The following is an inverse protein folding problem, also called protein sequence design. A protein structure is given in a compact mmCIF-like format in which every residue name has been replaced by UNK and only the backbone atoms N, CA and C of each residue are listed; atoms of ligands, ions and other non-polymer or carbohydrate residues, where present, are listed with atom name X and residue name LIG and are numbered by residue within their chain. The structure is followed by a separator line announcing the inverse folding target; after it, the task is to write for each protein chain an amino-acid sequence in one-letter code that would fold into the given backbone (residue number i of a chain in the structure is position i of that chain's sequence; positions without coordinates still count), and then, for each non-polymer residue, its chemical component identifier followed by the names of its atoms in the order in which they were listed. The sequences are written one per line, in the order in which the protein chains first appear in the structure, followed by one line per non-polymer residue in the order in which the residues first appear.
data_IF_301960298035
#
_entry.id   IF_301960298035
#
_cell.length_a   1.000
_cell.length_b   1.000
_cell.length_c   1.000
_cell.angle_alpha   90.00
_cell.angle_beta   90.00
_cell.angle_gamma   90.00
#
_symmetry.space_group_name_H-M   'P 1'
#
loop_
_entity.id
_entity.type
_entity.pdbx_description
1 polymer ?
#
# COMPACT_ATOMS: atom_id res chain seq x y z
N UNK A 1 49.76 -74.49 42.29
CA UNK A 1 49.19 -76.22 42.37
C UNK A 1 50.84 -76.72 41.82
N UNK A 2 51.65 -76.90 42.86
CA UNK A 2 53.17 -77.51 42.25
C UNK A 2 53.53 -78.49 42.86
N UNK A 3 52.27 -79.18 43.82
CA UNK A 3 52.72 -79.96 44.93
C UNK A 3 52.26 -81.40 44.29
N UNK A 4 51.70 -81.32 43.49
CA UNK A 4 50.51 -82.42 43.09
C UNK A 4 51.25 -83.80 41.82
N UNK A 5 52.52 -83.11 41.52
CA UNK A 5 53.45 -83.62 40.93
C UNK A 5 54.76 -83.93 41.47
N UNK A 6 55.16 -83.69 42.30
CA UNK A 6 56.31 -83.99 43.04
C UNK A 6 55.89 -85.33 44.06
N UNK A 7 54.69 -85.25 44.87
CA UNK A 7 54.21 -86.38 45.61
C UNK A 7 53.87 -87.77 44.51
N UNK A 8 53.70 -87.68 43.45
CA UNK A 8 53.29 -88.55 42.65
C UNK A 8 54.81 -89.48 42.21
N UNK A 9 55.96 -88.55 41.73
CA UNK A 9 56.89 -89.49 41.26
C UNK A 9 57.57 -90.09 42.95
N UNK A 10 57.53 -90.04 44.19
CA UNK A 10 57.68 -90.48 45.36
C UNK A 10 56.43 -91.72 45.19
N UNK A 11 55.52 -92.37 44.34
CA UNK A 11 54.72 -92.90 44.43
C UNK A 11 55.57 -93.96 43.76
N UNK A 12 56.13 -93.92 42.66
CA UNK A 12 57.10 -95.33 41.56
C UNK A 12 58.59 -95.40 41.49
N UNK A 13 58.70 -95.77 42.13
CA UNK A 13 60.12 -95.94 42.87
C UNK A 13 60.44 -97.07 41.47
N UNK A 14 61.97 -96.94 41.20
CA UNK A 14 62.20 -97.89 40.14
C UNK A 14 62.31 -99.83 40.75
N UNK A 15 62.12 -99.24 41.93
CA UNK A 15 62.06 -101.07 42.35
C UNK A 15 60.49 -101.02 43.06
N UNK A 16 59.72 -99.99 42.48
CA UNK A 16 58.24 -100.85 42.85
C UNK A 16 57.87 -101.13 41.60
N UNK A 17 58.49 -99.92 40.33
CA UNK A 17 58.24 -100.33 39.01
C UNK A 17 58.84 -102.13 38.62
N UNK A 18 59.46 -102.19 39.23
CA UNK A 18 60.10 -103.83 38.84
C UNK A 18 59.26 -104.96 39.40
N UNK A 19 58.85 -104.25 40.62
CA UNK A 19 58.17 -105.60 41.62
C UNK A 19 56.27 -105.29 40.96
N UNK A 20 56.05 -104.59 40.28
CA UNK A 20 54.66 -104.50 40.15
C UNK A 20 53.87 -105.73 39.53
N UNK A 21 52.75 -106.49 40.32
CA UNK A 21 51.86 -107.30 39.97
C UNK A 21 50.69 -106.81 38.70
N UNK A 22 50.14 -107.44 38.67
CA UNK A 22 49.06 -107.18 37.51
C UNK A 22 48.20 -108.39 37.62
N UNK A 23 46.92 -108.42 37.51
CA UNK A 23 45.70 -109.15 37.17
C UNK A 23 45.83 -110.25 35.92
N UNK A 24 46.08 -111.30 36.37
CA UNK A 24 45.80 -112.04 35.04
C UNK A 24 44.51 -112.39 34.50
N UNK A 25 44.29 -111.96 33.17
CA UNK A 25 42.80 -112.44 32.23
C UNK A 25 43.23 -113.22 31.22
N UNK A 26 41.92 -114.01 30.69
CA UNK A 26 42.41 -114.92 29.71
C UNK A 26 42.33 -114.54 28.54
N UNK A 27 43.49 -113.33 28.12
CA UNK A 27 43.71 -113.15 26.88
C UNK A 27 44.08 -111.43 26.97
N UNK A 28 45.73 -111.39 27.41
CA UNK A 28 46.67 -110.46 27.39
C UNK A 28 48.48 -110.80 27.23
N UNK A 29 48.66 -109.73 27.56
CA UNK A 29 50.06 -109.52 27.21
C UNK A 29 50.71 -111.25 28.18
N UNK A 30 52.12 -111.72 27.48
CA UNK A 30 52.60 -112.11 28.20
C UNK A 30 53.72 -111.75 29.63
N UNK A 31 53.05 -112.29 30.70
CA UNK A 31 53.43 -112.19 31.90
C UNK A 31 55.15 -111.86 32.00
N UNK A 32 56.23 -112.70 31.25
CA UNK A 32 57.38 -112.99 30.80
C UNK A 32 57.66 -111.62 30.39
N UNK A 33 57.50 -111.37 28.94
CA UNK A 33 57.37 -110.01 28.63
C UNK A 33 57.28 -109.01 29.22
N UNK A 34 56.08 -108.88 29.84
CA UNK A 34 56.14 -107.35 30.67
C UNK A 34 56.66 -107.22 31.80
N UNK A 35 57.32 -108.62 32.77
CA UNK A 35 58.12 -108.47 33.73
C UNK A 35 59.50 -107.70 33.01
N UNK A 36 59.86 -108.04 32.06
CA UNK A 36 61.40 -108.15 31.30
C UNK A 36 60.95 -106.50 30.98
N UNK A 37 59.79 -105.89 29.97
CA UNK A 37 59.90 -104.44 30.44
C UNK A 37 59.59 -104.16 31.25
N UNK A 38 59.29 -104.04 32.59
CA UNK A 38 59.33 -103.55 33.17
C UNK A 38 60.55 -103.00 34.18
N UNK A 39 61.42 -104.31 34.42
CA UNK A 39 62.91 -104.21 34.90
C UNK A 39 63.73 -103.08 33.89
N UNK A 40 63.11 -103.12 31.97
CA UNK A 40 63.86 -102.24 31.69
C UNK A 40 63.34 -100.37 31.91
N UNK A 41 62.10 -100.63 32.55
CA UNK A 41 61.18 -99.23 32.35
C UNK A 41 62.04 -98.68 33.82
N UNK A 42 61.95 -99.67 34.73
CA UNK A 42 62.94 -99.37 36.32
C UNK A 42 64.00 -99.05 35.98
N UNK A 43 65.16 -100.03 34.86
CA UNK A 43 66.43 -98.98 34.91
C UNK A 43 66.89 -97.79 34.26
N UNK A 44 65.76 -97.53 33.22
CA UNK A 44 65.53 -95.90 32.99
C UNK A 44 64.96 -94.52 34.00
N UNK A 45 64.08 -95.44 34.90
CA UNK A 45 63.76 -94.58 35.81
C UNK A 45 64.71 -93.91 36.57
N UNK A 46 65.71 -95.23 37.38
CA UNK A 46 66.25 -94.96 37.73
C UNK A 46 67.84 -94.00 37.28
N UNK A 47 67.87 -94.29 36.08
CA UNK A 47 69.38 -93.70 35.31
C UNK A 47 68.33 -91.64 35.43
N UNK A 48 67.40 -91.65 35.36
CA UNK A 48 66.57 -90.67 35.26
C UNK A 48 66.89 -90.09 36.32
N UNK A 49 66.58 -90.44 37.65
CA UNK A 49 66.44 -90.10 38.76
C UNK A 49 67.65 -90.13 39.20
N UNK A 50 68.92 -90.65 38.98
CA UNK A 50 70.69 -90.64 38.75
C UNK A 50 71.01 -89.14 38.04
N UNK A 51 70.34 -89.07 36.93
CA UNK A 51 71.00 -87.81 36.42
C UNK A 51 70.22 -86.06 36.74
N UNK A 52 69.28 -86.67 37.28
CA UNK A 52 67.97 -85.17 38.10
C UNK A 52 68.83 -84.91 38.95
N UNK A 53 69.29 -85.61 40.19
CA UNK A 53 69.87 -85.38 41.29
C UNK A 53 71.29 -85.02 41.04
N UNK A 54 72.03 -85.62 40.07
CA UNK A 54 73.61 -85.06 39.41
C UNK A 54 73.22 -83.61 38.96
N UNK A 55 72.09 -83.30 38.39
CA UNK A 55 71.91 -82.25 37.65
C UNK A 55 71.57 -80.81 38.54
N UNK A 56 70.59 -81.60 39.82
CA UNK A 56 69.95 -80.77 41.12
C UNK A 56 71.23 -80.40 41.59
N UNK A 57 72.60 -81.41 41.86
CA UNK A 57 73.80 -80.79 42.82
C UNK A 57 74.68 -80.00 41.96
N UNK A 58 74.76 -80.33 40.54
CA UNK A 58 75.56 -79.64 39.87
C UNK A 58 74.69 -78.05 39.54
N UNK A 59 73.83 -77.78 39.57
CA UNK A 59 72.69 -76.50 39.91
C UNK A 59 73.07 -75.58 41.11
N UNK A 60 73.05 -76.41 42.21
CA UNK A 60 73.18 -76.24 43.30
C UNK A 60 74.53 -75.74 43.60
N UNK A 61 75.55 -76.63 43.37
CA UNK A 61 76.76 -76.02 43.07
C UNK A 61 76.85 -74.26 42.53
N UNK A 62 76.79 -75.28 41.35
CA UNK A 62 76.56 -73.72 40.75
C UNK A 62 76.10 -72.20 41.06
N UNK A 63 74.94 -72.63 42.04
CA UNK A 63 74.24 -71.43 42.44
C UNK A 63 74.62 -70.92 44.03
N UNK A 64 75.35 -71.98 44.59
CA UNK A 64 76.49 -71.74 46.19
C UNK A 64 77.46 -70.86 45.61
N UNK A 65 77.99 -70.63 44.44
CA UNK A 65 78.87 -69.92 44.16
C UNK A 65 78.23 -68.90 43.87
N UNK A 66 78.63 -67.84 44.92
CA UNK A 66 78.12 -66.33 44.58
C UNK A 66 78.54 -65.80 43.12
N UNK A 67 77.51 -65.25 41.91
CA UNK A 67 77.90 -64.68 40.61
C UNK A 67 79.40 -63.50 41.24
N UNK A 68 80.49 -63.54 40.72
CA UNK A 68 81.45 -63.28 40.60
C UNK A 68 81.04 -61.62 40.91
N UNK A 69 81.87 -61.33 42.34
CA UNK A 69 81.97 -59.94 42.28
C UNK A 69 81.98 -59.03 41.70
N UNK A 70 81.76 -57.71 41.72
CA UNK A 70 82.56 -56.71 40.67
C UNK A 70 83.71 -56.77 40.56
N UNK A 71 84.75 -56.73 41.81
CA UNK A 71 85.84 -57.00 42.10
C UNK A 71 86.31 -58.04 41.67
N UNK A 72 85.72 -59.46 41.09
CA UNK A 72 86.56 -60.29 40.48
C UNK A 72 86.34 -60.14 39.01
N UNK A 73 85.60 -59.48 38.46
CA UNK A 73 85.21 -59.28 36.98
C UNK A 73 86.85 -58.97 36.37
N UNK A 74 87.33 -59.03 35.28
CA UNK A 74 88.34 -58.53 34.40
C UNK A 74 87.79 -57.16 33.81
N UNK A 75 88.47 -56.21 33.11
CA UNK A 75 88.00 -54.97 32.84
C UNK A 75 87.08 -55.48 31.57
N UNK A 76 87.95 -56.47 30.52
CA UNK A 76 87.36 -56.96 29.60
C UNK A 76 86.02 -57.19 29.89
N UNK A 77 85.42 -58.08 30.62
CA UNK A 77 84.72 -58.63 31.41
C UNK A 77 83.48 -57.38 31.51
N UNK A 78 84.10 -56.51 32.43
CA UNK A 78 82.58 -55.45 32.94
C UNK A 78 82.61 -54.57 31.69
N UNK A 79 83.28 -54.03 30.62
CA UNK A 79 83.09 -53.15 29.43
C UNK A 79 82.22 -54.15 28.32
N UNK A 80 82.29 -56.07 28.65
CA UNK A 80 81.86 -56.10 27.56
C UNK A 80 79.92 -56.45 28.10
N UNK A 81 79.64 -55.95 29.78
CA UNK A 81 78.44 -56.50 30.29
C UNK A 81 77.82 -55.11 30.28
N UNK A 82 78.91 -54.22 30.30
CA UNK A 82 78.20 -52.96 30.53
C UNK A 82 77.52 -52.35 28.76
N UNK A 83 78.39 -52.97 27.71
CA UNK A 83 77.91 -52.55 26.47
C UNK A 83 76.86 -53.51 26.55
N UNK A 84 76.66 -54.45 26.77
CA UNK A 84 74.98 -55.25 26.63
C UNK A 84 74.32 -54.60 27.11
N UNK A 85 74.08 -53.94 28.55
CA UNK A 85 73.46 -53.46 28.90
C UNK A 85 72.71 -52.32 28.56
N UNK A 86 74.03 -51.23 27.82
CA UNK A 86 73.99 -49.94 27.15
C UNK A 86 72.95 -49.89 25.72
N UNK A 87 73.57 -51.62 24.96
CA UNK A 87 72.39 -51.67 23.77
C UNK A 87 71.55 -52.13 24.01
N UNK A 88 71.08 -52.43 25.18
CA UNK A 88 69.81 -52.64 26.18
C UNK A 88 69.02 -52.12 25.95
N UNK A 89 69.66 -50.31 26.85
CA UNK A 89 68.80 -49.57 26.99
C UNK A 89 68.66 -48.77 26.01
N UNK A 90 69.54 -48.89 25.35
CA UNK A 90 69.19 -47.98 23.71
C UNK A 90 68.06 -48.50 23.23
N UNK A 91 67.96 -49.88 22.64
CA UNK A 91 66.57 -50.46 21.98
C UNK A 91 65.47 -50.29 22.72
N UNK A 92 65.30 -50.08 23.45
CA UNK A 92 64.13 -50.23 24.63
C UNK A 92 64.12 -48.48 24.34
N UNK A 93 64.99 -47.63 24.71
CA UNK A 93 64.51 -46.32 24.49
C UNK A 93 64.17 -45.94 22.81
N UNK A 94 64.36 -46.56 21.76
CA UNK A 94 64.15 -46.24 20.74
C UNK A 94 62.90 -47.14 20.29
N UNK A 95 62.72 -48.36 20.72
CA UNK A 95 61.36 -48.70 21.03
C UNK A 95 60.43 -47.85 21.73
N UNK A 96 60.74 -47.40 22.61
CA UNK A 96 59.49 -46.32 22.97
C UNK A 96 59.37 -45.58 22.65
N UNK A 97 60.45 -44.59 21.85
CA UNK A 97 60.48 -43.48 20.72
C UNK A 97 59.39 -43.83 19.43
N UNK A 98 59.74 -44.85 18.87
CA UNK A 98 58.87 -45.80 17.64
C UNK A 98 57.44 -45.72 18.42
N UNK A 99 57.30 -46.01 19.36
CA UNK A 99 55.78 -46.28 19.95
C UNK A 99 55.23 -44.87 20.59
N UNK A 100 55.75 -43.84 20.82
CA UNK A 100 55.43 -42.16 21.02
C UNK A 100 55.46 -42.13 19.83
N UNK A 101 55.99 -42.21 19.11
CA UNK A 101 55.79 -41.76 17.52
C UNK A 101 54.31 -42.18 16.83
N UNK A 102 54.39 -43.25 16.75
CA UNK A 102 53.04 -43.74 16.48
C UNK A 102 51.95 -43.62 16.97
N UNK A 103 51.45 -43.40 17.81
CA UNK A 103 50.76 -42.93 19.09
C UNK A 103 50.49 -41.54 18.93
N UNK A 104 50.84 -40.48 18.42
CA UNK A 104 51.32 -39.24 18.15
C UNK A 104 51.19 -38.92 16.84
N UNK A 105 51.21 -39.63 15.84
CA UNK A 105 50.91 -39.94 14.14
C UNK A 105 49.49 -40.34 14.34
N UNK A 106 48.86 -41.21 14.82
CA UNK A 106 47.15 -41.76 15.31
C UNK A 106 46.56 -40.59 15.59
N UNK A 107 46.97 -40.19 16.81
CA UNK A 107 46.33 -39.27 17.43
C UNK A 107 46.17 -37.85 16.52
N UNK A 108 47.22 -37.34 15.64
CA UNK A 108 47.25 -36.78 14.80
C UNK A 108 45.48 -36.56 13.62
N UNK A 109 46.02 -37.66 12.72
CA UNK A 109 45.16 -38.34 12.02
C UNK A 109 43.84 -38.60 12.86
N UNK A 110 43.65 -38.91 13.77
CA UNK A 110 42.24 -38.99 14.39
C UNK A 110 42.00 -37.70 14.89
N UNK A 111 42.72 -36.79 15.19
CA UNK A 111 41.77 -35.29 15.20
C UNK A 111 41.65 -34.45 14.03
N UNK A 112 42.55 -34.28 12.82
CA UNK A 112 42.53 -34.12 11.44
C UNK A 112 41.04 -35.07 11.28
N UNK A 113 40.89 -36.29 11.34
CA UNK A 113 39.38 -36.54 10.89
C UNK A 113 37.88 -35.79 11.75
N UNK A 114 38.43 -35.81 12.83
CA UNK A 114 37.53 -35.24 13.71
C UNK A 114 37.19 -33.56 13.28
N UNK A 115 38.48 -32.82 12.79
CA UNK A 115 38.05 -31.67 12.81
C UNK A 115 37.72 -31.30 11.18
N UNK A 116 37.79 -32.47 10.20
CA UNK A 116 37.32 -32.48 8.78
C UNK A 116 36.04 -32.94 9.09
N UNK A 117 35.30 -34.03 9.81
CA UNK A 117 34.07 -33.93 10.10
C UNK A 117 33.15 -32.82 10.63
N UNK A 118 33.50 -32.45 11.81
CA UNK A 118 32.93 -30.93 12.48
C UNK A 118 33.09 -29.87 11.27
N UNK A 119 34.27 -29.87 10.67
CA UNK A 119 33.93 -28.78 9.44
C UNK A 119 32.80 -28.86 8.88
N UNK A 120 32.43 -29.92 8.20
CA UNK A 120 31.60 -30.38 7.32
C UNK A 120 30.25 -30.17 7.54
N UNK A 121 29.63 -30.08 9.01
CA UNK A 121 28.80 -30.41 9.76
C UNK A 121 28.59 -28.78 10.02
N UNK A 122 29.50 -27.77 10.29
CA UNK A 122 29.65 -26.77 10.23
C UNK A 122 28.99 -25.77 9.06
N UNK A 123 29.84 -26.61 8.13
CA UNK A 123 29.42 -26.26 6.55
C UNK A 123 28.29 -26.43 6.17
N UNK A 124 28.07 -27.31 6.51
CA UNK A 124 26.03 -28.14 6.43
C UNK A 124 25.02 -27.09 6.63
N UNK A 125 25.29 -27.30 8.27
CA UNK A 125 24.70 -25.87 9.15
C UNK A 125 24.25 -24.89 8.60
N UNK A 126 25.67 -24.49 8.26
CA UNK A 126 25.83 -22.66 7.64
C UNK A 126 25.04 -22.53 6.24
N UNK A 127 24.76 -23.43 5.56
CA UNK A 127 24.18 -23.78 4.28
C UNK A 127 22.46 -23.90 4.47
N UNK A 128 22.11 -24.44 5.63
CA UNK A 128 20.49 -24.52 5.78
C UNK A 128 20.36 -23.27 6.45
N UNK A 129 21.11 -22.51 7.26
CA UNK A 129 20.55 -21.54 8.04
C UNK A 129 20.27 -20.05 6.58
N UNK A 130 21.58 -20.57 5.54
CA UNK A 130 21.46 -19.96 4.82
C UNK A 130 20.25 -19.96 3.62
N UNK A 131 19.77 -20.84 2.93
CA UNK A 131 18.84 -21.18 2.52
C UNK A 131 17.25 -21.26 3.32
N UNK A 132 17.63 -21.24 4.53
CA UNK A 132 16.17 -21.06 5.32
C UNK A 132 16.30 -19.22 5.43
N UNK A 133 17.12 -18.31 5.82
CA UNK A 133 17.26 -16.64 5.97
C UNK A 133 16.78 -16.60 4.03
N UNK A 134 17.37 -17.11 3.24
CA UNK A 134 16.99 -16.72 2.03
C UNK A 134 15.27 -16.73 1.71
N UNK A 135 14.70 -17.90 1.77
CA UNK A 135 13.21 -18.19 2.04
C UNK A 135 12.67 -17.25 2.36
N UNK A 136 12.96 -16.96 3.63
CA UNK A 136 12.37 -15.65 4.51
C UNK A 136 12.26 -14.43 3.88
N UNK A 137 13.67 -14.32 3.18
CA UNK A 137 13.58 -13.08 3.02
C UNK A 137 12.48 -13.25 1.32
N UNK A 138 12.67 -14.39 0.63
CA UNK A 138 12.06 -13.72 -0.52
C UNK A 138 10.48 -13.74 -0.66
N UNK A 139 10.25 -14.48 0.81
CA UNK A 139 8.50 -14.38 1.61
C UNK A 139 8.22 -13.34 1.66
N UNK A 140 8.94 -12.48 2.60
CA UNK A 140 8.81 -11.12 3.08
C UNK A 140 8.58 -9.86 2.03
N UNK A 141 9.80 -10.52 0.40
CA UNK A 141 9.65 -9.39 -0.84
C UNK A 141 7.96 -9.60 -1.50
N UNK A 142 7.72 -10.91 -1.25
CA UNK A 142 6.66 -11.12 -2.27
C UNK A 142 5.18 -10.59 -1.47
N UNK A 143 5.59 -11.08 -0.03
CA UNK A 143 4.07 -9.64 0.78
C UNK A 143 4.37 -8.53 0.62
N UNK A 144 5.44 -8.29 0.84
CA UNK A 144 5.99 -6.26 0.85
C UNK A 144 4.79 -5.87 -0.95
N UNK A 145 5.26 -6.97 -1.86
CA UNK A 145 4.78 -6.55 -3.22
C UNK A 145 3.28 -6.69 -3.13
N UNK A 146 3.07 -7.63 -2.90
CA UNK A 146 1.20 -7.75 -2.32
C UNK A 146 0.15 -7.23 -1.49
N UNK A 147 1.29 -6.37 -0.66
CA UNK A 147 0.74 -5.00 0.26
C UNK A 147 0.77 -3.88 -0.99
N UNK A 148 1.60 -3.55 -1.38
CA UNK A 148 1.98 -2.60 -2.53
C UNK A 148 0.83 -2.43 -3.85
N UNK A 149 1.03 -3.80 -4.28
CA UNK A 149 -0.28 -4.00 -5.23
C UNK A 149 -1.84 -3.66 -4.98
N UNK A 150 -2.00 -3.97 -3.64
CA UNK A 150 -3.14 -3.56 -3.27
C UNK A 150 -3.29 -2.32 -2.85
N UNK A 151 -2.31 -1.82 -2.14
CA UNK A 151 -2.47 -0.33 -1.97
C UNK A 151 -2.37 0.88 -3.00
N UNK A 152 -2.14 0.49 -4.45
CA UNK A 152 -1.82 0.74 -5.74
C UNK A 152 -3.55 0.58 -6.51
N UNK A 153 -3.84 -0.29 -6.25
CA UNK A 153 -5.64 -0.65 -6.48
C UNK A 153 -6.13 -0.22 -5.27
N UNK A 154 -5.91 0.24 -4.53
CA UNK A 154 -7.03 0.84 -3.90
C UNK A 154 -6.87 2.58 -3.32
N UNK A 155 -5.84 3.20 -4.13
CA UNK A 155 -5.29 4.51 -4.75
C UNK A 155 -6.10 5.00 -6.29
N UNK A 156 -6.14 4.21 -6.91
CA UNK A 156 -6.58 4.12 -8.58
C UNK A 156 -8.21 4.21 -8.35
N UNK A 157 -8.67 3.33 -7.50
CA UNK A 157 -9.90 3.09 -6.98
C UNK A 157 -10.47 4.40 -6.62
N UNK A 158 -9.43 4.88 -5.27
CA UNK A 158 -10.20 6.58 -4.94
C UNK A 158 -9.88 7.94 -5.76
N UNK A 159 -8.47 7.41 -6.58
CA UNK A 159 -8.74 8.59 -7.57
C UNK A 159 -9.81 8.28 -8.76
N UNK A 160 -9.60 7.76 -9.20
CA UNK A 160 -11.07 7.43 -9.83
C UNK A 160 -12.64 8.17 -9.30
N UNK A 161 -13.05 7.22 -8.17
CA UNK A 161 -14.03 8.10 -7.13
C UNK A 161 -14.22 9.55 -7.57
N UNK A 162 -13.00 10.23 -6.80
CA UNK A 162 -12.47 11.48 -6.89
C UNK A 162 -12.78 12.39 -8.13
N UNK A 163 -12.32 11.75 -9.31
CA UNK A 163 -12.56 12.32 -10.28
C UNK A 163 -13.71 12.53 -10.95
N UNK A 164 -14.60 11.08 -10.93
CA UNK A 164 -16.09 11.45 -10.89
C UNK A 164 -17.03 12.21 -10.27
N UNK A 165 -16.59 12.05 -8.74
CA UNK A 165 -17.21 13.26 -8.05
C UNK A 165 -17.18 14.55 -8.44
N UNK A 166 -15.69 15.01 -8.71
CA UNK A 166 -15.23 16.66 -9.05
C UNK A 166 -16.17 16.52 -10.49
N UNK A 167 -16.61 15.87 -11.70
CA UNK A 167 -17.20 15.74 -13.08
C UNK A 167 -18.82 16.23 -12.38
N UNK A 168 -18.86 15.20 -11.78
CA UNK A 168 -20.28 15.80 -11.03
C UNK A 168 -20.88 17.23 -10.68
N UNK A 169 -19.77 17.58 -9.33
CA UNK A 169 -20.11 18.65 -8.80
C UNK A 169 -19.67 19.26 -10.25
N UNK A 170 -18.88 19.52 -10.91
CA UNK A 170 -18.41 20.40 -12.07
C UNK A 170 -19.94 20.71 -12.62
N UNK A 171 -20.14 19.21 -13.28
CA UNK A 171 -21.75 19.36 -14.21
C UNK A 171 -22.70 20.40 -13.52
N UNK A 172 -23.09 20.13 -11.84
CA UNK A 172 -24.08 21.08 -11.54
C UNK A 172 -23.61 22.03 -11.32
N UNK A 173 -22.32 22.48 -10.91
CA UNK A 173 -22.14 24.12 -10.82
C UNK A 173 -22.71 24.86 -12.10
N UNK A 174 -22.11 23.89 -13.61
CA UNK A 174 -22.57 24.26 -14.79
C UNK A 174 -24.24 24.72 -14.93
N UNK A 175 -24.93 24.05 -14.39
CA UNK A 175 -26.57 23.50 -14.64
C UNK A 175 -27.06 24.95 -14.08
N UNK A 176 -26.11 25.10 -12.36
CA UNK A 176 -26.60 26.25 -12.35
C UNK A 176 -26.27 27.59 -12.51
N UNK A 177 -25.49 27.59 -12.77
CA UNK A 177 -24.61 28.64 -13.27
C UNK A 177 -25.17 28.99 -15.13
N UNK A 178 -25.95 28.20 -15.99
CA UNK A 178 -26.75 28.71 -16.93
C UNK A 178 -28.07 28.93 -16.43
N UNK A 179 -28.76 28.15 -15.17
CA UNK A 179 -29.81 28.69 -14.91
C UNK A 179 -29.94 30.03 -14.53
N UNK A 180 -28.56 30.35 -13.43
CA UNK A 180 -28.87 31.85 -13.18
C UNK A 180 -28.71 32.71 -14.47
N UNK A 181 -27.92 32.50 -14.97
CA UNK A 181 -27.69 33.32 -16.46
C UNK A 181 -29.06 33.45 -17.15
N UNK A 182 -29.60 32.55 -17.51
CA UNK A 182 -31.13 32.44 -17.64
C UNK A 182 -32.12 33.62 -17.46
N UNK A 183 -32.24 33.33 -15.81
CA UNK A 183 -32.93 34.02 -15.38
C UNK A 183 -32.33 35.51 -15.25
N UNK A 184 -31.19 36.12 -15.31
CA UNK A 184 -30.68 37.28 -15.77
C UNK A 184 -31.11 37.55 -16.90
N UNK A 185 -30.95 36.84 -18.04
CA UNK A 185 -31.29 37.83 -19.69
C UNK A 185 -33.00 37.51 -19.73
N UNK A 186 -33.81 36.57 -18.79
CA UNK A 186 -35.44 36.68 -18.97
C UNK A 186 -35.33 38.05 -17.89
N UNK A 187 -35.08 38.46 -16.32
CA UNK A 187 -35.03 39.94 -16.13
C UNK A 187 -34.68 41.36 -16.77
N UNK A 188 -33.11 41.14 -17.32
CA UNK A 188 -33.04 42.12 -19.02
C UNK A 188 -33.80 41.95 -19.63
N UNK A 189 -34.31 41.02 -20.12
CA UNK A 189 -35.61 41.33 -21.51
C UNK A 189 -36.64 41.73 -21.02
N UNK A 190 -36.88 41.45 -19.55
CA UNK A 190 -39.06 42.15 -19.34
C UNK A 190 -38.29 43.74 -18.94
N UNK A 191 -37.24 44.37 -17.99
CA UNK A 191 -37.12 45.48 -18.00
C UNK A 191 -36.64 46.01 -19.57
N UNK A 192 -35.85 45.59 -20.26
CA UNK A 192 -35.88 46.00 -21.55
C UNK A 192 -37.52 46.99 -22.32
N UNK A 193 -38.71 45.66 -22.12
CA UNK A 193 -39.63 45.91 -23.10
C UNK A 193 -40.50 46.29 -21.54
N UNK A 194 -40.34 46.97 -20.55
CA UNK A 194 -40.93 48.04 -19.42
C UNK A 194 -40.76 49.62 -19.83
N UNK A 195 -39.32 49.43 -20.15
CA UNK A 195 -38.94 50.64 -20.32
C UNK A 195 -38.96 51.17 -21.64
N UNK A 196 -39.05 49.89 -22.83
CA UNK A 196 -39.56 50.20 -23.99
C UNK A 196 -41.56 50.60 -24.29
N UNK A 197 -41.94 50.32 -23.19
CA UNK A 197 -43.29 50.70 -23.26
C UNK A 197 -43.67 51.83 -22.64
N UNK A 198 -43.19 52.30 -21.32
CA UNK A 198 -42.79 54.05 -20.98
C UNK A 198 -41.88 54.36 -22.28
N UNK A 199 -41.26 54.76 -22.73
CA UNK A 199 -40.93 55.49 -23.97
C UNK A 199 -41.73 55.66 -24.92
N UNK A 200 -42.67 54.31 -25.31
CA UNK A 200 -43.94 54.90 -26.34
C UNK A 200 -45.03 55.05 -25.59
N UNK A 201 -45.30 54.72 -24.30
CA UNK A 201 -46.51 56.12 -23.96
C UNK A 201 -45.82 57.50 -23.49
N UNK A 202 -44.44 57.60 -23.20
CA UNK A 202 -44.04 59.05 -23.13
C UNK A 202 -44.14 59.90 -24.46
N UNK A 203 -44.07 59.27 -25.86
CA UNK A 203 -43.97 59.41 -27.32
C UNK A 203 -45.26 59.91 -27.33
N UNK A 204 -46.37 58.25 -27.07
CA UNK A 204 -47.73 58.77 -27.03
C UNK A 204 -48.39 60.17 -26.01
N UNK A 205 -48.03 60.27 -25.50
CA UNK A 205 -47.98 61.36 -24.06
C UNK A 205 -48.06 62.80 -25.11
N UNK A 206 -46.74 62.82 -25.37
CA UNK A 206 -45.91 64.02 -26.06
C UNK A 206 -46.80 64.00 -27.47
N UNK A 207 -47.15 63.11 -28.35
CA UNK A 207 -48.36 63.47 -29.73
C UNK A 207 -48.96 63.82 -29.49
N UNK A 208 -50.08 63.63 -28.32
CA UNK A 208 -51.22 64.14 -27.55
C UNK A 208 -51.11 65.58 -27.13
N UNK A 209 -50.38 65.77 -26.28
CA UNK A 209 -50.08 67.18 -25.65
C UNK A 209 -49.60 68.25 -26.75
N UNK A 210 -49.38 67.98 -28.11
CA UNK A 210 -48.79 68.19 -29.20
C UNK A 210 -50.03 68.77 -30.15
N UNK A 211 -50.56 67.87 -30.01
CA UNK A 211 -52.25 67.69 -30.54
C UNK A 211 -53.42 68.94 -30.05
N UNK A 212 -53.34 68.84 -29.08
CA UNK A 212 -53.69 69.27 -27.26
C UNK A 212 -53.65 70.99 -27.77
N UNK A 213 -52.19 71.05 -28.05
CA UNK A 213 -51.69 72.65 -28.42
C UNK A 213 -51.63 73.27 -29.95
N UNK A 214 -52.01 72.38 -30.55
CA UNK A 214 -52.40 72.69 -32.04
C UNK A 214 -53.43 73.43 -31.53
N UNK A 215 -54.11 72.65 -31.25
CA UNK A 215 -55.98 72.99 -30.71
C UNK A 215 -56.24 74.14 -29.92
N UNK A 216 -55.36 74.21 -28.82
CA UNK A 216 -55.40 75.62 -28.39
C UNK A 216 -54.96 76.97 -28.98
N UNK A 217 -53.99 76.65 -29.87
CA UNK A 217 -53.67 77.68 -30.68
C UNK A 217 -54.59 78.62 -31.55
N UNK A 218 -55.05 76.88 -32.29
CA UNK A 218 -56.11 77.35 -33.41
C UNK A 218 -57.45 78.23 -32.48
N UNK A 219 -57.59 77.66 -31.68
CA UNK A 219 -58.54 78.40 -30.78
C UNK A 219 -58.41 79.33 -30.38
N UNK A 220 -57.45 80.13 -30.06
CA UNK A 220 -56.67 81.47 -29.71
C UNK A 220 -56.57 81.94 -31.19
N UNK A 221 -56.38 81.42 -32.10
CA UNK A 221 -56.10 82.34 -33.26
C UNK A 221 -57.60 82.38 -33.60
N UNK A 222 -58.51 81.94 -33.25
CA UNK A 222 -60.16 82.28 -33.44
C UNK A 222 -60.58 83.22 -32.45
N UNK A 223 -60.32 83.10 -31.65
CA UNK A 223 -61.00 84.12 -30.50
C UNK A 223 -60.12 85.78 -30.24
N UNK A 224 -58.50 85.51 -31.06
CA UNK A 224 -58.35 86.69 -31.53
C UNK A 224 -58.86 87.16 -32.91
N UNK A 225 -59.12 86.24 -33.48
CA UNK A 225 -59.76 87.18 -35.09
C UNK A 225 -61.37 87.44 -34.34
N UNK A 226 -61.98 86.97 -33.84
CA UNK A 226 -63.36 87.15 -32.70
C UNK A 226 -62.91 88.54 -32.50
N UNK A 227 -61.69 88.99 -31.57
CA UNK A 227 -61.79 90.07 -30.54
C UNK A 227 -61.23 91.13 -31.93
N UNK A 228 -60.48 91.13 -33.02
CA UNK A 228 -60.47 91.73 -34.34
C UNK A 228 -61.92 92.06 -34.91
N UNK A 229 -62.85 90.99 -35.03
CA UNK A 229 -64.24 91.40 -36.13
C UNK A 229 -64.91 92.79 -34.89
N UNK A 230 -64.64 92.16 -33.50
CA UNK A 230 -65.81 92.81 -32.42
C UNK A 230 -65.09 94.46 -32.66
N UNK A 231 -63.80 94.16 -32.56
CA UNK A 231 -63.14 95.87 -32.75
C UNK A 231 -63.88 96.26 -33.95
N UNK A 232 -63.14 96.18 -35.03
CA UNK A 232 -64.40 96.81 -36.35
C UNK A 232 -65.64 96.54 -36.44
N UNK A 233 -66.42 95.72 -35.91
CA UNK A 233 -68.00 96.13 -35.42
C UNK A 233 -67.91 97.05 -34.24
N UNK A 234 -67.64 97.37 -33.65
CA UNK A 234 -67.63 98.34 -32.36
C UNK A 234 -67.06 99.75 -33.17
N UNK A 235 -66.34 99.57 -34.04
CA UNK A 235 -65.69 101.02 -34.56
C UNK A 235 -67.09 101.29 -35.56
N UNK A 236 -67.56 100.22 -36.27
CA UNK A 236 -68.43 100.30 -37.37
C UNK A 236 -69.77 100.81 -37.10
N UNK A 237 -70.09 100.38 -35.67
CA UNK A 237 -71.78 101.00 -34.72
C UNK A 237 -71.03 102.08 -34.37
N UNK A 238 -69.89 102.65 -33.59
CA UNK A 238 -69.47 103.93 -33.32
C UNK A 238 -69.71 104.90 -34.81
N UNK A 239 -69.10 104.61 -35.59
CA UNK A 239 -69.60 105.23 -37.12
C UNK A 239 -71.01 105.29 -37.30
N UNK A 240 -72.04 104.37 -37.03
CA UNK A 240 -73.70 104.58 -37.22
C UNK A 240 -74.07 105.39 -36.48
N UNK A 241 -73.73 105.43 -35.11
CA UNK A 241 -73.78 105.85 -33.67
C UNK A 241 -73.70 107.90 -34.20
N UNK A 242 -72.14 107.84 -34.42
CA UNK A 242 -72.03 109.17 -34.84
C UNK A 242 -72.89 109.72 -35.74
N UNK A 243 -72.85 108.99 -37.33
CA UNK A 243 -74.06 109.38 -38.61
C UNK A 243 -75.71 109.28 -37.62
N UNK A 244 -76.13 108.77 -37.13
CA UNK A 244 -77.46 108.76 -36.00
C UNK A 244 -77.59 109.89 -35.29
N UNK A 245 -76.46 110.57 -34.71
CA UNK A 245 -76.32 111.54 -33.70
C UNK A 245 -76.18 112.64 -34.93
N UNK A 246 -75.91 113.00 -36.11
CA UNK A 246 -75.88 113.78 -36.87
C UNK A 246 -77.22 114.02 -38.12
N UNK A 247 -77.73 113.10 -38.46
CA UNK A 247 -79.51 112.78 -39.05
C UNK A 247 -80.21 113.23 -37.47
N UNK A 248 -80.07 112.69 -36.54
CA UNK A 248 -80.90 113.32 -35.53
C UNK A 248 -81.10 114.80 -35.00
N UNK A 249 -80.08 115.38 -35.02
CA UNK A 249 -79.70 116.51 -35.11
C UNK A 249 -80.62 117.44 -36.52
N UNK A 250 -80.68 117.15 -37.50
CA UNK A 250 -80.91 117.80 -38.99
C UNK A 250 -82.66 118.09 -38.93
N UNK A 251 -83.11 116.68 -38.20
CA UNK A 251 -84.35 116.50 -37.67
C UNK A 251 -85.16 116.91 -37.00
N UNK A 252 -84.77 117.50 -35.87
CA UNK A 252 -85.26 118.42 -34.47
C UNK A 252 -85.28 119.72 -35.26
N UNK A 253 -83.99 120.36 -35.53
CA UNK A 253 -84.86 121.66 -36.28
C UNK A 253 -85.32 121.60 -37.04
N UNK A 254 -86.00 120.93 -38.01
CA UNK A 254 -86.93 120.82 -39.09
C UNK A 254 -88.30 120.63 -38.29
N UNK A 255 -89.10 120.12 -37.39
CA UNK A 255 -89.51 120.06 -36.43
C UNK A 255 -89.90 121.33 -35.81
N UNK A 256 -89.40 122.19 -35.49
CA UNK A 256 -89.65 123.30 -34.47
C UNK A 256 -90.12 124.33 -35.74
N UNK A 257 -90.05 124.65 -36.92
CA UNK A 257 -90.19 125.30 -38.23
C UNK A 257 -90.83 125.03 -38.40
N UNK A 258 -92.19 123.73 -38.71
CA UNK A 258 -93.14 123.28 -39.56
C UNK A 258 -94.43 123.66 -38.89
N UNK A 259 -94.38 124.02 -37.11
CA UNK A 259 -95.83 124.56 -36.42
C UNK A 259 -95.87 126.12 -36.69
N UNK A 260 -94.83 126.57 -37.06
CA UNK A 260 -95.76 128.37 -37.13
C UNK A 260 -96.58 128.99 -38.17
N UNK A 261 -96.77 127.58 -39.35
CA UNK A 261 -97.37 128.41 -40.94
C UNK A 261 -98.54 127.80 -41.70
N UNK A 262 -99.60 127.66 -40.77
CA UNK A 262 -100.86 127.08 -40.79
C UNK A 262 -101.58 127.07 -41.94
N UNK A 263 -101.55 125.81 -42.91
CA UNK A 263 -101.73 125.41 -43.97
C UNK A 263 -102.86 124.12 -44.08
N UNK A 264 -104.28 123.77 -43.99
CA UNK A 264 -105.10 122.55 -43.99
C UNK A 264 -105.67 122.34 -45.84
N UNK A 265 -105.86 120.84 -45.94
CA UNK A 265 -107.10 120.71 -46.57
C UNK A 265 -106.96 119.51 -47.09
N UNK A 266 -108.25 118.54 -46.80
CA UNK A 266 -108.44 117.36 -47.11
C UNK A 266 -109.81 117.84 -48.45
N UNK A 267 -110.68 116.96 -49.66
CA UNK A 267 -110.84 115.06 -49.16
C UNK A 267 -111.01 114.84 -50.74
N UNK A 268 -111.35 113.17 -50.74
CA UNK A 268 -112.79 112.39 -51.72
C UNK A 268 -112.53 111.30 -51.99
N UNK A 269 -113.12 110.56 -52.06
CA UNK A 269 -113.50 109.17 -52.62
C UNK A 269 -114.54 108.33 -53.95
N UNK A 270 -114.84 107.63 -54.58
CA UNK A 270 -114.94 106.41 -54.20
C UNK A 270 -114.79 105.18 -54.85
N UNK A 271 -115.67 104.40 -54.40
CA UNK A 271 -115.72 102.45 -54.48
C UNK A 271 -115.78 101.95 -56.03
N UNK A 272 -116.35 100.55 -56.10
CA UNK A 272 -115.71 98.92 -55.63
C UNK A 272 -115.47 97.94 -56.52
N UNK A 273 -115.98 96.91 -55.50
CA UNK A 273 -115.77 95.47 -56.34
C UNK A 273 -114.53 94.29 -56.03
N UNK A 274 -114.34 92.99 -55.59
CA UNK A 274 -115.50 92.01 -55.15
C UNK A 274 -114.89 90.49 -55.65
N UNK A 275 -115.00 89.70 -54.78
CA UNK A 275 -114.76 87.92 -55.29
C UNK A 275 -113.66 87.53 -54.94
N UNK A 276 -113.45 86.91 -54.17
CA UNK A 276 -113.97 85.48 -53.37
C UNK A 276 -112.62 84.02 -53.36
N UNK A 277 -112.54 83.43 -52.32
CA UNK A 277 -112.70 81.94 -52.06
C UNK A 277 -110.76 81.33 -52.46
N UNK A 278 -110.27 80.63 -51.56
CA UNK A 278 -110.92 79.47 -50.92
C UNK A 278 -110.27 78.54 -50.39
N UNK A 279 -110.12 78.21 -49.00
CA UNK A 279 -109.40 76.94 -48.52
C UNK A 279 -110.07 76.17 -48.56
N UNK A 280 -109.58 74.73 -48.62
CA UNK A 280 -109.32 73.64 -47.56
C UNK A 280 -108.66 72.99 -48.07
N UNK A 281 -107.82 71.83 -47.15
CA UNK A 281 -107.87 71.15 -46.08
C UNK A 281 -106.76 70.10 -45.61
N UNK A 282 -106.17 69.79 -44.61
CA UNK A 282 -105.29 68.81 -44.37
C UNK A 282 -105.90 67.04 -44.00
N UNK A 283 -105.35 66.23 -43.48
CA UNK A 283 -105.52 65.24 -43.16
C UNK A 283 -103.99 64.45 -42.48
N UNK A 284 -103.48 64.19 -41.51
CA UNK A 284 -104.06 63.79 -39.93
C UNK A 284 -102.95 64.54 -39.01
#
# INVERSE_FOLDING_TARGET
MANRSTERASEMTPEKIAGQEFAHSFRGYDISDVRGFLARVAGEVRRVEETLERTRAELAEASAKPPPGIEDLTRDQLNQLLGEEAARVLRTADDAARDIRTRAEANVEKMLHEAQAEAKEIRAEAETIREEARAEADRRVSAADEIVATRLAEADSEALRRREAAIEEGRGMLAEAQAARERMLADLAGRRRDSRRELYQLRAGIEQLRESYDELRSMLDRSVTVVDTAVEDARRAAGYAAERFDRDDMTDDRAELGRELGLEKEPSLPRPGGGDSEVPTPVA
#
